data_IF_829300045347
#
_entry.id   IF_829300045347
#
_cell.length_a   1.000
_cell.length_b   1.000
_cell.length_c   1.000
_cell.angle_alpha   90.00
_cell.angle_beta   90.00
_cell.angle_gamma   90.00
#
_symmetry.space_group_name_H-M   'P 1'
#
loop_
_entity.id
_entity.type
_entity.pdbx_description
1 polymer ?
#
# COMPACT_ATOMS: atom_id res chain seq x y z
N UNK A 1 -7.10 13.45 -1.70
CA UNK A 1 -6.61 13.51 -0.05
C UNK A 1 -5.61 12.69 -0.43
N UNK A 2 -5.28 11.69 -1.48
CA UNK A 2 -4.00 11.17 -1.46
C UNK A 2 -3.02 12.49 -1.72
N UNK A 3 -2.83 13.55 -2.04
CA UNK A 3 -2.04 14.86 -2.45
C UNK A 3 -1.88 15.86 -1.06
N UNK A 4 -2.79 15.56 -0.38
CA UNK A 4 -2.50 15.90 0.91
C UNK A 4 -1.75 15.08 1.73
N UNK A 5 -1.76 13.45 1.86
CA UNK A 5 -1.02 12.43 2.67
C UNK A 5 0.55 12.45 2.21
N UNK A 6 0.59 12.96 0.77
CA UNK A 6 2.03 12.97 0.18
C UNK A 6 2.53 14.34 0.97
N UNK A 7 2.23 15.47 0.84
CA UNK A 7 2.58 16.71 1.30
C UNK A 7 2.92 16.74 3.24
N UNK A 8 2.55 15.92 3.72
CA UNK A 8 2.19 15.65 5.07
C UNK A 8 3.58 14.67 5.17
N UNK A 9 3.37 13.54 4.86
CA UNK A 9 4.67 12.74 4.39
C UNK A 9 5.98 13.18 4.27
N UNK A 10 5.92 13.87 3.38
CA UNK A 10 7.40 15.12 3.32
C UNK A 10 7.70 16.29 3.80
N UNK A 11 6.44 17.07 4.96
CA UNK A 11 7.04 17.44 5.78
C UNK A 11 7.43 16.63 7.06
N UNK A 12 7.02 15.32 7.37
CA UNK A 12 7.46 14.67 8.55
C UNK A 12 8.43 14.53 8.65
N UNK A 13 9.51 14.23 7.35
CA UNK A 13 10.54 14.51 7.62
C UNK A 13 11.90 15.40 7.94
N UNK A 14 10.64 16.47 8.36
CA UNK A 14 11.23 17.89 9.25
C UNK A 14 10.36 18.24 10.53
N UNK A 15 9.67 17.54 10.74
CA UNK A 15 8.44 17.34 12.17
C UNK A 15 8.82 16.15 12.77
N UNK A 16 9.05 16.09 13.72
CA UNK A 16 8.98 15.04 15.18
C UNK A 16 7.60 14.78 15.39
N UNK A 17 6.74 15.64 15.49
CA UNK A 17 5.38 15.31 15.71
C UNK A 17 4.69 14.52 14.20
N UNK A 18 4.59 15.24 13.60
CA UNK A 18 4.39 14.53 12.33
C UNK A 18 4.87 13.17 11.92
N UNK A 19 6.15 13.12 11.98
CA UNK A 19 7.07 12.00 11.96
C UNK A 19 6.17 10.63 12.72
N UNK A 20 5.89 10.85 13.95
CA UNK A 20 5.19 10.06 15.17
C UNK A 20 3.98 9.64 14.52
N UNK A 21 2.73 10.45 14.00
CA UNK A 21 1.55 10.35 13.58
C UNK A 21 1.91 9.45 12.30
N UNK A 22 2.62 10.00 11.17
CA UNK A 22 2.64 9.01 10.08
C UNK A 22 3.03 7.51 10.39
N UNK A 23 4.13 7.55 11.01
CA UNK A 23 4.78 6.07 11.85
C UNK A 23 3.38 5.04 12.44
N UNK A 24 2.50 5.93 13.24
CA UNK A 24 1.07 5.45 13.85
C UNK A 24 0.21 4.84 12.53
N UNK A 25 0.14 6.04 11.97
CA UNK A 25 -0.67 5.56 11.06
C UNK A 25 -0.37 4.67 9.74
N UNK A 26 1.20 4.51 9.35
CA UNK A 26 1.65 3.32 8.57
C UNK A 26 1.67 1.97 8.99
N UNK A 27 1.37 2.15 10.70
CA UNK A 27 1.91 0.72 11.41
C UNK A 27 -0.08 0.56 11.37
N UNK A 28 -1.15 1.27 11.68
CA UNK A 28 -2.29 1.06 11.22
C UNK A 28 -2.49 0.74 9.58
N UNK A 29 -2.58 0.86 8.57
CA UNK A 29 -2.49 0.55 7.22
C UNK A 29 -1.92 -0.77 7.45
N UNK A 30 -0.86 -1.05 7.81
CA UNK A 30 -0.33 -2.83 7.97
C UNK A 30 -1.03 -3.33 8.08
N UNK A 31 -1.56 -3.42 9.58
CA UNK A 31 -2.20 -4.18 10.23
C UNK A 31 -3.59 -4.80 9.51
N UNK A 32 -4.42 -3.35 9.12
CA UNK A 32 -5.40 -3.18 8.06
C UNK A 32 -5.43 -4.10 6.68
N UNK A 33 -4.44 -4.20 6.20
CA UNK A 33 -4.05 -4.74 4.74
C UNK A 33 -3.53 -6.26 5.74
N UNK A 34 -3.18 -6.65 6.44
CA UNK A 34 -2.43 -7.83 7.39
C UNK A 34 -4.24 -8.52 7.38
N UNK A 35 -5.17 -7.85 8.26
CA UNK A 35 -6.66 -8.45 8.24
C UNK A 35 -7.43 -8.87 6.80
N UNK A 36 -7.11 -7.65 6.22
CA UNK A 36 -7.74 -8.34 4.83
C UNK A 36 -7.02 -9.38 3.77
N UNK A 37 -5.77 -9.80 4.22
CA UNK A 37 -5.19 -10.61 3.29
C UNK A 37 -5.50 -12.36 4.07
N UNK A 38 -5.57 -12.25 5.67
CA UNK A 38 -5.93 -12.95 6.62
C UNK A 38 -7.43 -13.20 6.11
N UNK A 39 -8.37 -12.24 5.64
CA UNK A 39 -9.65 -12.57 5.61
C UNK A 39 -9.77 -13.17 3.92
N UNK A 40 -9.06 -12.93 3.22
CA UNK A 40 -9.04 -13.18 1.64
C UNK A 40 -8.17 -14.92 1.43
N UNK A 41 -7.17 -15.25 2.36
CA UNK A 41 -6.79 -16.57 2.89
C UNK A 41 -8.19 -17.38 3.43
N UNK A 42 -8.73 -16.77 4.31
CA UNK A 42 -9.61 -17.37 5.18
C UNK A 42 -10.96 -18.38 3.89
N UNK A 43 -11.11 -17.10 3.07
CA UNK A 43 -12.58 -16.72 2.23
C UNK A 43 -11.79 -17.85 1.26
N UNK A 44 -10.63 -18.33 1.16
CA UNK A 44 -9.97 -19.02 -0.33
C UNK A 44 -9.62 -18.45 -1.71
N UNK A 45 -9.65 -16.90 -1.40
CA UNK A 45 -9.69 -15.80 -2.60
C UNK A 45 -8.15 -15.62 -2.25
N UNK A 46 -7.11 -15.78 -1.72
CA UNK A 46 -5.90 -15.78 -1.76
C UNK A 46 -5.81 -17.08 -1.53
N UNK A 47 -3.87 -17.00 -1.56
CA UNK A 47 -3.88 -18.53 -1.58
C UNK A 47 -3.40 -18.97 -0.26
N UNK A 48 -3.46 -20.35 0.32
CA UNK A 48 -3.25 -20.72 1.76
C UNK A 48 -1.67 -20.57 2.12
N UNK A 49 -1.34 -20.46 1.35
CA UNK A 49 0.42 -20.43 1.89
C UNK A 49 0.66 -19.07 2.89
N UNK A 50 -0.18 -18.12 2.17
CA UNK A 50 0.24 -16.01 2.48
C UNK A 50 0.73 -16.01 3.90
N UNK A 51 1.59 -15.83 4.52
CA UNK A 51 1.67 -15.44 6.00
C UNK A 51 1.29 -13.89 5.67
N UNK A 52 0.38 -13.63 6.30
CA UNK A 52 -0.38 -11.65 5.76
C UNK A 52 1.07 -10.75 6.09
N UNK A 53 1.38 -11.05 7.35
CA UNK A 53 2.71 -10.35 8.04
C UNK A 53 3.79 -9.89 7.57
N UNK A 54 4.24 -11.14 6.45
CA UNK A 54 5.13 -10.92 5.26
C UNK A 54 4.53 -9.98 4.03
N UNK A 55 3.20 -10.19 3.79
CA UNK A 55 2.79 -10.02 2.59
C UNK A 55 2.55 -8.43 2.52
N UNK A 56 1.54 -7.61 3.39
CA UNK A 56 1.30 -6.40 3.70
C UNK A 56 2.20 -5.46 3.28
N UNK A 57 3.72 -5.14 4.05
CA UNK A 57 4.31 -4.47 3.88
C UNK A 57 4.89 -4.19 2.48
N UNK A 58 5.29 -5.17 1.84
CA UNK A 58 5.69 -5.18 0.48
C UNK A 58 4.54 -4.39 -0.09
N UNK A 59 2.95 -5.33 -0.09
CA UNK A 59 1.80 -4.92 -0.77
C UNK A 59 1.96 -3.03 -0.84
N UNK A 60 1.84 -2.73 0.69
CA UNK A 60 1.96 -0.87 1.06
C UNK A 60 3.12 -0.32 0.45
N UNK A 61 3.97 -0.89 0.45
CA UNK A 61 5.40 0.10 -0.29
C UNK A 61 5.01 0.36 -2.12
N UNK A 62 4.56 -0.98 -2.20
CA UNK A 62 4.20 -0.87 -3.77
C UNK A 62 3.18 0.07 -3.64
N UNK A 63 2.36 0.35 -3.07
CA UNK A 63 0.92 1.65 -3.35
C UNK A 63 1.77 2.53 -2.87
N UNK A 64 2.46 2.69 -1.95
CA UNK A 64 2.92 4.24 -1.98
C UNK A 64 3.78 4.84 -2.71
N UNK A 65 4.68 4.26 -3.18
CA UNK A 65 5.97 4.10 -4.41
C UNK A 65 5.06 4.42 -5.37
N UNK A 66 3.87 3.92 -6.14
CA UNK A 66 3.10 3.76 -7.48
C UNK A 66 2.63 5.23 -7.05
N UNK A 67 2.32 5.59 -5.56
CA UNK A 67 1.61 7.09 -5.45
C UNK A 67 2.41 8.43 -5.23
N UNK A 68 3.90 7.67 -5.46
CA UNK A 68 5.00 8.61 -5.81
C UNK A 68 5.08 8.83 -6.90
N UNK A 69 4.74 8.01 -7.81
CA UNK A 69 5.37 8.40 -9.08
C UNK A 69 4.65 8.95 -9.96
N UNK A 70 3.10 9.34 -9.52
CA UNK A 70 2.35 10.30 -9.75
C UNK A 70 2.30 11.61 -9.75
N UNK A 71 3.05 11.84 -8.91
CA UNK A 71 3.09 13.36 -8.22
C UNK A 71 4.84 13.74 -9.43
N UNK A 72 5.28 13.13 -10.02
CA UNK A 72 6.53 12.94 -10.89
C UNK A 72 5.94 13.40 -12.69
N UNK A 73 5.33 12.52 -12.70
CA UNK A 73 4.28 11.90 -14.18
C UNK A 73 3.03 11.82 -13.64
N UNK A 74 2.07 12.75 -13.10
CA UNK A 74 0.76 13.40 -13.17
C UNK A 74 -0.47 12.65 -14.48
N UNK A 75 0.12 12.30 -15.06
CA UNK A 75 -0.71 11.57 -16.78
C UNK A 75 -1.06 9.98 -16.83
N UNK A 76 -2.81 10.40 -17.47
CA UNK A 76 -3.24 9.33 -17.45
C UNK A 76 -2.54 7.86 -17.76
N UNK A 77 -1.29 8.09 -18.00
CA UNK A 77 -0.93 6.56 -18.51
C UNK A 77 -0.47 6.14 -17.12
N UNK A 78 0.84 7.08 -16.57
CA UNK A 78 1.05 6.51 -15.24
C UNK A 78 -0.14 6.19 -14.18
N UNK A 79 -1.10 6.72 -14.14
CA UNK A 79 -2.52 6.23 -13.28
C UNK A 79 -2.98 5.05 -13.58
N UNK A 80 -3.05 4.67 -15.03
CA UNK A 80 -3.48 3.11 -15.38
C UNK A 80 -2.14 2.12 -14.72
N UNK A 81 -1.15 2.59 -15.27
CA UNK A 81 0.14 1.52 -14.60
C UNK A 81 -0.39 1.07 -13.47
N UNK A 82 -0.22 2.48 -12.58
CA UNK A 82 -0.27 1.81 -11.27
C UNK A 82 -1.16 1.20 -11.08
N UNK A 83 -2.70 1.03 -11.58
CA UNK A 83 -3.34 0.60 -11.15
C UNK A 83 -3.63 -0.84 -11.77
N UNK A 84 -2.79 -1.07 -13.19
CA UNK A 84 -2.57 -2.58 -13.52
C UNK A 84 -1.38 -3.13 -12.06
N UNK A 85 -0.09 -2.46 -12.01
CA UNK A 85 0.37 -3.13 -10.95
C UNK A 85 0.00 -3.66 -9.75
N UNK A 86 -0.83 -2.94 -9.29
CA UNK A 86 -1.42 -3.43 -8.26
C UNK A 86 -2.69 -4.85 -8.15
N UNK A 87 -3.05 -4.61 -9.82
CA UNK A 87 -4.10 -5.54 -10.09
C UNK A 87 -3.33 -6.44 -10.47
N UNK A 88 -1.85 -7.03 -11.25
CA UNK A 88 -0.57 -7.82 -10.87
C UNK A 88 -0.53 -8.50 -9.74
N UNK A 89 -0.05 -7.63 -8.71
CA UNK A 89 0.52 -7.94 -7.67
C UNK A 89 -0.64 -8.78 -6.59
N UNK A 90 -2.00 -8.28 -7.06
CA UNK A 90 -2.88 -9.20 -6.19
C UNK A 90 -3.78 -10.22 -7.21
N UNK A 91 -3.18 -10.59 -8.35
CA UNK A 91 -3.31 -11.64 -9.22
C UNK A 91 -2.67 -12.83 -9.09
N UNK A 92 -1.36 -12.31 -8.79
CA UNK A 92 0.01 -13.26 -8.14
C UNK A 92 -0.54 -13.53 -6.96
N UNK A 93 -0.84 -13.67 -6.01
CA UNK A 93 -1.37 -13.91 -4.71
C UNK A 93 -2.63 -14.34 -4.50
N UNK A 94 -3.46 -13.92 -5.47
CA UNK A 94 -4.99 -14.70 -5.75
C UNK A 94 -4.46 -16.67 -5.32
N UNK A 95 -5.43 -17.39 -5.19
CA UNK A 95 -6.03 -18.69 -5.45
C UNK A 95 -6.07 -18.68 -7.15
N UNK A 96 -5.71 -20.10 -7.48
CA UNK A 96 -6.21 -20.21 -8.83
C UNK A 96 -7.51 -20.36 -9.08
#
# INVERSE_FOLDING_TARGET
>A
WWRFWVEVTAQAARDAELRERQRTRMETQRREVEDLVSLGVQRGDLRAELDPNLIAEPLLALAHGLAIQQLISPDAATVRRASDAIEGSIREISSR
#
